data_IF_160626745403
#
_entry.id   IF_160626745403
#
_cell.length_a   1.000
_cell.length_b   1.000
_cell.length_c   1.000
_cell.angle_alpha   90.00
_cell.angle_beta   90.00
_cell.angle_gamma   90.00
#
_symmetry.space_group_name_H-M   'P 1'
#
loop_
_entity.id
_entity.type
_entity.pdbx_description
1 polymer ?
#
# COMPACT_ATOMS: atom_id res chain seq x y z
N UNK A 1 4.32 -0.17 -18.16
CA UNK A 1 5.41 0.98 -18.56
C UNK A 1 5.83 1.38 -17.27
N UNK A 2 7.10 0.98 -17.05
CA UNK A 2 7.52 1.17 -15.31
C UNK A 2 8.68 2.03 -15.70
N UNK A 3 8.54 3.62 -15.50
CA UNK A 3 9.50 4.43 -16.30
C UNK A 3 10.46 5.05 -15.06
N UNK A 4 12.05 4.41 -14.88
CA UNK A 4 12.91 4.91 -14.02
C UNK A 4 13.50 5.87 -14.64
N UNK A 5 13.54 7.00 -13.96
CA UNK A 5 14.28 8.23 -14.10
C UNK A 5 15.76 8.12 -12.78
N UNK A 6 16.87 7.99 -13.61
CA UNK A 6 18.22 8.13 -13.33
C UNK A 6 18.31 9.45 -13.67
N UNK A 7 19.69 10.41 -13.50
CA UNK A 7 19.96 11.34 -13.40
C UNK A 7 20.58 11.90 -14.46
N UNK A 8 20.45 10.89 -15.71
CA UNK A 8 21.33 10.99 -16.91
C UNK A 8 20.34 10.24 -17.76
N UNK A 9 19.54 9.07 -17.82
CA UNK A 9 18.98 7.84 -18.96
C UNK A 9 17.59 7.99 -18.77
N UNK A 10 16.48 7.90 -19.34
CA UNK A 10 15.68 7.31 -19.18
C UNK A 10 15.34 6.15 -19.16
N UNK A 11 14.99 4.83 -18.61
CA UNK A 11 14.23 3.68 -18.83
C UNK A 11 12.95 3.92 -18.95
N UNK A 12 12.58 3.21 -20.49
CA UNK A 12 11.30 2.77 -20.31
C UNK A 12 11.09 0.96 -20.09
N UNK A 13 10.61 0.32 -19.37
CA UNK A 13 10.46 -1.29 -18.88
C UNK A 13 9.11 -1.75 -19.26
N UNK A 14 8.51 -2.41 -20.50
CA UNK A 14 7.37 -2.52 -20.40
C UNK A 14 7.19 -4.03 -19.98
N UNK A 15 6.68 -3.54 -18.98
CA UNK A 15 6.54 -5.19 -17.62
C UNK A 15 5.37 -6.21 -18.71
N UNK A 16 4.57 -6.15 -19.44
CA UNK A 16 3.45 -6.67 -20.03
C UNK A 16 3.77 -7.37 -21.43
N UNK A 17 4.96 -7.95 -21.81
CA UNK A 17 5.60 -8.70 -23.30
C UNK A 17 6.76 -9.22 -22.48
N UNK A 18 6.89 -10.56 -22.08
CA UNK A 18 7.88 -11.11 -21.92
C UNK A 18 8.92 -11.14 -22.93
N UNK A 19 8.96 -10.35 -23.74
CA UNK A 19 9.89 -10.36 -24.83
C UNK A 19 11.16 -9.12 -25.18
N UNK A 20 12.13 -9.38 -24.84
CA UNK A 20 13.43 -9.21 -25.54
C UNK A 20 13.65 -7.14 -23.96
N UNK A 21 14.34 -7.93 -22.74
CA UNK A 21 15.25 -6.97 -22.21
C UNK A 21 16.31 -7.19 -23.36
N UNK A 22 16.34 -5.86 -23.36
CA UNK A 22 17.47 -5.25 -24.18
C UNK A 22 18.82 -5.38 -23.34
N UNK A 23 19.97 -5.13 -23.49
CA UNK A 23 21.23 -4.94 -23.19
C UNK A 23 21.29 -4.36 -21.20
N UNK A 24 20.16 -3.72 -21.07
CA UNK A 24 19.66 -3.03 -19.28
C UNK A 24 19.05 -4.09 -18.89
N UNK A 25 19.17 -5.37 -19.07
CA UNK A 25 18.20 -6.63 -18.26
C UNK A 25 18.99 -6.46 -16.65
N UNK A 26 20.15 -6.04 -16.92
CA UNK A 26 21.23 -6.05 -15.79
C UNK A 26 20.54 -4.58 -14.61
N UNK A 27 20.14 -3.42 -15.15
CA UNK A 27 19.80 -3.03 -14.12
C UNK A 27 18.15 -2.55 -13.84
N UNK A 28 17.85 -3.55 -14.25
CA UNK A 28 16.13 -3.93 -14.40
C UNK A 28 16.03 -4.75 -13.34
N UNK A 29 17.09 -5.50 -13.31
CA UNK A 29 16.61 -6.25 -12.05
C UNK A 29 16.61 -5.40 -10.53
N UNK A 30 17.29 -4.40 -10.08
CA UNK A 30 17.91 -3.53 -9.46
C UNK A 30 16.57 -2.53 -9.57
N UNK A 31 15.60 -2.12 -10.30
CA UNK A 31 15.23 -0.93 -10.22
C UNK A 31 13.53 -1.77 -10.62
N UNK A 32 13.63 -2.50 -11.15
CA UNK A 32 11.92 -3.29 -11.56
C UNK A 32 11.45 -3.87 -10.80
N UNK A 33 10.02 -3.44 -10.62
CA UNK A 33 9.35 -4.20 -9.42
C UNK A 33 8.28 -5.07 -10.91
N UNK A 34 8.55 -6.61 -10.26
CA UNK A 34 7.78 -7.33 -11.18
C UNK A 34 6.24 -7.50 -10.17
N UNK A 35 5.13 -7.63 -11.38
CA UNK A 35 3.96 -8.09 -10.49
C UNK A 35 3.88 -9.68 -10.52
N UNK A 36 3.23 -10.15 -9.12
CA UNK A 36 2.89 -11.60 -9.08
C UNK A 36 1.81 -12.16 -8.65
N UNK A 37 1.01 -13.03 -8.93
CA UNK A 37 -0.16 -13.28 -8.12
C UNK A 37 -0.28 -13.53 -6.72
N UNK A 38 -1.10 -12.74 -6.26
CA UNK A 38 -1.04 -12.86 -4.73
C UNK A 38 -1.48 -14.76 -3.70
N UNK A 39 -0.17 -15.04 -3.08
CA UNK A 39 -0.33 -16.07 -2.21
C UNK A 39 0.69 -16.15 -1.35
N UNK A 40 0.02 -16.04 0.53
CA UNK A 40 0.98 -16.11 1.07
C UNK A 40 2.24 -17.50 1.02
N UNK A 41 1.96 -18.30 0.82
CA UNK A 41 2.76 -19.45 0.91
C UNK A 41 3.87 -19.56 -0.46
N UNK A 42 3.98 -18.46 -1.36
CA UNK A 42 4.75 -18.77 -2.73
C UNK A 42 6.01 -17.48 -2.33
N UNK A 43 7.07 -17.91 -2.06
CA UNK A 43 8.29 -17.10 -1.86
C UNK A 43 8.74 -16.31 -2.89
N UNK A 44 9.03 -15.24 -2.44
CA UNK A 44 9.05 -13.49 -2.94
C UNK A 44 10.42 -12.75 -2.96
N UNK A 45 10.69 -12.02 -4.48
CA UNK A 45 11.58 -11.52 -3.97
C UNK A 45 10.90 -10.31 -3.05
N UNK A 46 12.10 -9.01 -2.88
CA UNK A 46 11.24 -7.86 -2.33
C UNK A 46 10.84 -6.77 -3.37
N UNK A 47 11.44 -7.29 -4.53
CA UNK A 47 10.85 -6.82 -6.00
C UNK A 47 9.63 -6.88 -6.05
N UNK A 48 9.13 -8.30 -5.83
CA UNK A 48 7.61 -8.72 -5.97
C UNK A 48 6.43 -7.59 -5.51
N UNK A 49 5.55 -7.54 -6.34
CA UNK A 49 4.27 -6.55 -6.15
C UNK A 49 2.81 -7.34 -6.11
N UNK A 50 2.45 -7.63 -5.68
CA UNK A 50 1.05 -8.00 -5.53
C UNK A 50 -0.17 -6.82 -5.77
N UNK A 51 -0.54 -7.17 -6.96
CA UNK A 51 -1.87 -6.43 -6.69
C UNK A 51 -3.61 -6.73 -6.18
N UNK A 52 -4.44 -6.72 -5.08
CA UNK A 52 -5.52 -6.74 -4.81
C UNK A 52 -6.67 -6.04 -5.19
N UNK A 53 -7.91 -6.49 -4.90
CA UNK A 53 -9.06 -5.73 -5.35
C UNK A 53 -9.35 -5.21 -3.67
N UNK A 54 -9.87 -4.49 -3.72
CA UNK A 54 -10.69 -3.61 -2.18
C UNK A 54 -11.58 -4.78 -1.76
N UNK A 55 -12.31 -5.63 -2.31
CA UNK A 55 -12.53 -7.14 -1.64
C UNK A 55 -12.20 -7.99 -1.06
N UNK A 56 -11.01 -8.44 -1.97
CA UNK A 56 -9.85 -9.05 -0.78
C UNK A 56 -9.26 -9.08 -0.50
N UNK A 57 -8.23 -7.33 0.10
CA UNK A 57 -7.94 -6.86 1.38
C UNK A 57 -8.97 -6.86 1.99
N UNK A 58 -10.44 -6.54 2.32
CA UNK A 58 -11.30 -6.83 2.94
C UNK A 58 -11.59 -8.33 3.79
N UNK A 59 -11.96 -8.92 2.89
CA UNK A 59 -11.96 -10.41 3.27
C UNK A 59 -10.17 -10.85 4.05
N UNK A 60 -9.59 -10.74 3.61
CA UNK A 60 -8.14 -10.87 4.07
C UNK A 60 -8.16 -10.73 5.52
N UNK A 61 -8.07 -9.16 5.77
CA UNK A 61 -8.12 -8.58 6.70
C UNK A 61 -9.34 -9.01 7.88
N UNK A 62 -10.48 -9.69 7.53
CA UNK A 62 -11.44 -10.39 8.31
C UNK A 62 -11.00 -11.65 9.03
N UNK A 63 -10.50 -12.71 7.71
CA UNK A 63 -9.93 -13.99 7.86
C UNK A 63 -8.34 -14.36 8.09
N UNK A 64 -7.37 -13.48 7.88
CA UNK A 64 -6.23 -13.35 7.93
C UNK A 64 -5.14 -12.31 8.62
N UNK A 65 -5.91 -11.64 9.29
CA UNK A 65 -5.85 -10.24 9.79
C UNK A 65 -3.91 -10.12 10.24
N UNK A 66 -3.55 -11.10 10.67
CA UNK A 66 -2.00 -11.22 11.12
C UNK A 66 -1.05 -11.70 9.83
N UNK A 67 -1.46 -12.43 8.89
CA UNK A 67 -0.95 -12.66 7.70
C UNK A 67 -0.54 -11.75 6.97
N UNK A 68 -1.57 -11.13 6.84
CA UNK A 68 -2.05 -9.83 5.61
C UNK A 68 -0.72 -8.63 5.68
N UNK A 69 -0.92 -8.35 7.43
CA UNK A 69 -0.03 -7.13 7.98
C UNK A 69 1.78 -7.63 7.92
N UNK A 70 1.76 -9.18 8.24
CA UNK A 70 3.23 -9.29 8.07
C UNK A 70 3.83 -9.76 6.66
N UNK A 71 2.64 -9.91 5.87
CA UNK A 71 3.13 -9.93 4.71
C UNK A 71 3.38 -8.43 3.91
N UNK A 72 2.27 -7.40 4.33
CA UNK A 72 2.48 -6.09 4.19
C UNK A 72 4.00 -5.41 4.87
N UNK A 73 4.48 -5.94 5.42
CA UNK A 73 5.81 -5.44 6.02
C UNK A 73 6.69 -5.87 5.30
N UNK A 74 6.90 -6.95 4.10
CA UNK A 74 8.08 -7.57 3.99
C UNK A 74 7.55 -7.11 2.58
N UNK A 75 6.50 -7.40 1.81
CA UNK A 75 6.20 -7.42 0.68
C UNK A 75 5.30 -6.08 -0.02
N UNK A 76 5.80 -5.35 -1.69
CA UNK A 76 4.39 -4.48 -1.72
C UNK A 76 3.62 -4.72 -2.41
N UNK A 77 2.14 -4.27 -1.88
CA UNK A 77 0.92 -4.62 -1.89
C UNK A 77 0.41 -3.40 -2.91
N UNK A 78 -0.65 -3.96 -3.71
CA UNK A 78 -1.13 -2.63 -4.31
C UNK A 78 -2.73 -2.85 -4.04
N UNK A 79 -3.34 -1.87 -3.67
CA UNK A 79 -5.22 -2.04 -3.51
C UNK A 79 -5.46 -1.35 -4.96
N UNK A 80 -6.58 -2.19 -5.07
CA UNK A 80 -7.40 -1.15 -6.18
C UNK A 80 -9.22 -1.18 -6.33
N UNK A 81 -9.67 -0.33 -6.84
CA UNK A 81 -11.10 -0.32 -6.41
C UNK A 81 -11.59 -1.13 -7.66
N UNK A 82 -13.23 -1.64 -7.37
CA UNK A 82 -13.58 -2.45 -8.26
C UNK A 82 -13.83 -2.42 -9.31
N UNK A 83 -13.79 -3.23 -10.50
CA UNK A 83 -14.27 -2.53 -11.89
C UNK A 83 -15.79 -2.33 -11.75
N UNK A 84 -16.33 -2.67 -10.75
CA UNK A 84 -18.09 -2.48 -11.17
C UNK A 84 -18.19 -1.39 -10.42
N UNK A 85 -17.59 -0.64 -9.96
CA UNK A 85 -17.66 0.89 -9.43
C UNK A 85 -18.08 1.91 -11.17
N UNK A 86 -19.14 1.75 -11.52
CA UNK A 86 -18.95 2.36 -12.65
C UNK A 86 -19.25 3.77 -12.55
N UNK A 87 -19.72 4.56 -12.28
CA UNK A 87 -19.47 5.70 -11.29
C UNK A 87 -17.96 6.56 -10.74
N UNK A 88 -17.52 5.57 -11.09
CA UNK A 88 -15.66 5.89 -10.69
C UNK A 88 -15.42 6.44 -9.08
N UNK A 89 -16.51 5.80 -8.09
CA UNK A 89 -16.64 6.16 -6.53
C UNK A 89 -15.36 5.68 -5.84
N UNK A 90 -15.17 5.99 -5.09
CA UNK A 90 -13.86 5.33 -4.51
C UNK A 90 -14.38 4.43 -2.92
N UNK A 91 -13.53 3.64 -2.61
CA UNK A 91 -13.77 2.56 -1.79
C UNK A 91 -12.67 3.45 -0.47
N UNK A 92 -13.45 2.85 0.83
CA UNK A 92 -12.43 3.38 2.11
C UNK A 92 -11.10 3.01 2.14
N UNK A 93 -10.05 4.00 2.02
CA UNK A 93 -8.69 3.16 2.26
C UNK A 93 -8.13 3.22 3.34
N UNK A 94 -8.91 3.35 3.92
CA UNK A 94 -8.27 2.58 5.84
C UNK A 94 -8.14 1.81 6.15
N UNK A 95 -8.71 0.49 5.48
CA UNK A 95 -8.55 -0.77 5.72
C UNK A 95 -7.56 -1.17 5.11
N UNK A 96 -7.06 -1.02 4.26
CA UNK A 96 -5.61 -1.27 3.34
C UNK A 96 -4.39 -0.81 4.00
N UNK A 97 -4.67 0.88 4.45
CA UNK A 97 -3.35 1.29 5.60
C UNK A 97 -3.63 0.34 6.66
N UNK A 98 -4.40 -0.12 7.26
CA UNK A 98 -4.20 -1.09 8.34
C UNK A 98 -4.18 -1.67 8.11
N UNK A 99 -4.27 -2.49 6.62
CA UNK A 99 -3.25 -3.89 6.94
C UNK A 99 -1.85 -2.96 6.28
N UNK A 100 -1.19 -2.31 6.60
CA UNK A 100 0.02 -2.00 5.70
C UNK A 100 0.27 -2.09 4.24
N UNK A 101 -0.87 -1.73 3.42
CA UNK A 101 -0.46 -1.75 1.74
C UNK A 101 0.11 -0.40 1.60
N UNK A 102 1.39 -0.77 1.29
CA UNK A 102 2.10 0.85 0.06
C UNK A 102 1.47 1.64 -0.60
N UNK A 103 0.94 1.03 -1.66
CA UNK A 103 -0.09 1.56 -2.68
C UNK A 103 -1.57 1.44 -2.87
N UNK A 104 -2.37 2.28 -2.31
CA UNK A 104 -3.67 2.23 -1.76
C UNK A 104 -4.63 3.23 -3.70
N UNK A 105 -4.57 2.25 -4.30
CA UNK A 105 -5.07 3.21 -5.74
C UNK A 105 -6.66 3.58 -5.64
N UNK A 106 -6.67 4.53 -5.94
CA UNK A 106 -8.07 5.70 -6.33
C UNK A 106 -8.71 6.14 -7.01
N UNK A 107 -9.75 6.32 -7.73
CA UNK A 107 -10.02 7.41 -8.90
C UNK A 107 -10.15 8.86 -8.59
N UNK A 108 -8.98 8.91 -8.76
CA UNK A 108 -9.09 10.35 -8.77
C UNK A 108 -9.28 11.86 -9.39
N UNK A 109 -10.29 11.24 -10.03
CA UNK A 109 -11.42 12.15 -11.09
C UNK A 109 -12.90 12.13 -9.33
N UNK A 110 -12.50 11.29 -8.66
CA UNK A 110 -13.74 11.69 -7.81
C UNK A 110 -13.67 12.41 -6.46
N UNK A 111 -13.88 13.36 -6.17
CA UNK A 111 -13.79 13.97 -5.01
C UNK A 111 -15.26 13.81 -4.11
N UNK A 112 -14.67 12.56 -3.46
CA UNK A 112 -15.15 12.07 -2.51
C UNK A 112 -14.71 12.27 -0.45
N UNK A 113 -15.08 11.61 0.07
CA UNK A 113 -14.64 11.23 1.55
C UNK A 113 -13.38 10.51 1.61
N UNK A 114 -12.97 9.48 0.98
CA UNK A 114 -12.00 8.27 0.61
C UNK A 114 -10.77 9.95 0.05
N UNK A 115 -10.88 10.15 -0.90
CA UNK A 115 -10.17 11.37 -1.94
C UNK A 115 -9.47 12.09 -0.27
N UNK A 116 -10.43 12.87 0.03
CA UNK A 116 -9.85 14.08 1.30
C UNK A 116 -9.25 13.14 2.20
N UNK A 117 -9.27 12.10 2.52
CA UNK A 117 -8.37 10.97 3.58
C UNK A 117 -7.03 10.71 3.54
N UNK A 118 -7.04 10.35 1.93
CA UNK A 118 -6.13 10.35 1.36
C UNK A 118 -5.12 11.64 0.76
N UNK A 119 -5.57 12.79 0.88
CA UNK A 119 -4.89 13.91 0.70
C UNK A 119 -4.58 14.14 2.15
N UNK A 120 -5.33 14.14 2.82
CA UNK A 120 -4.86 14.48 4.06
C UNK A 120 -3.90 13.96 4.91
N UNK A 121 -3.71 11.89 4.53
CA UNK A 121 -2.98 11.32 4.92
C UNK A 121 -0.96 12.08 4.33
N UNK A 122 -1.72 12.43 3.22
CA UNK A 122 0.15 12.64 2.66
C UNK A 122 0.42 14.15 2.72
N UNK A 123 -0.39 15.08 3.29
CA UNK A 123 -0.30 16.17 4.16
C UNK A 123 0.46 16.10 4.91
N UNK A 124 0.93 15.02 5.71
CA UNK A 124 1.85 14.74 6.96
C UNK A 124 3.21 14.69 6.60
N UNK A 125 3.72 14.66 5.25
CA UNK A 125 4.96 14.56 4.53
C UNK A 125 5.08 15.69 3.39
N UNK A 126 4.04 16.71 3.85
CA UNK A 126 4.08 17.86 2.47
C UNK A 126 3.68 17.59 1.63
N UNK A 127 3.15 16.71 1.21
CA UNK A 127 2.25 16.24 -0.33
C UNK A 127 3.34 15.63 -1.06
N UNK A 128 4.59 15.13 -0.05
CA UNK A 128 5.23 14.50 -1.23
C UNK A 128 5.12 12.86 -1.66
N UNK A 129 4.01 12.50 -1.35
CA UNK A 129 3.23 11.43 -2.16
C UNK A 129 3.56 9.56 -1.55
N UNK A 130 4.42 10.24 -0.38
CA UNK A 130 4.73 8.72 1.03
C UNK A 130 4.90 9.38 1.87
N UNK A 131 4.51 8.41 2.91
CA UNK A 131 4.42 8.75 4.65
C UNK A 131 4.75 7.22 4.95
N UNK A 132 5.74 7.39 6.01
CA UNK A 132 6.24 6.46 6.72
C UNK A 132 5.44 5.56 7.62
N UNK A 133 5.51 4.55 7.51
CA UNK A 133 4.30 3.45 8.42
C UNK A 133 4.64 3.79 9.69
N UNK A 134 3.78 3.34 10.61
CA UNK A 134 3.91 3.24 11.91
C UNK A 134 4.64 1.80 12.38
N UNK A 135 5.01 2.31 14.15
CA UNK A 135 6.56 1.21 13.91
C UNK A 135 5.37 -0.37 14.13
N UNK A 136 4.19 -0.10 14.33
CA UNK A 136 3.71 -1.35 14.76
C UNK A 136 3.53 -2.34 13.14
N UNK A 137 3.49 -1.69 12.10
CA UNK A 137 3.49 -1.74 10.48
C UNK A 137 4.64 -2.20 10.13
N UNK A 138 5.75 -1.81 11.20
CA UNK A 138 7.29 -2.29 10.44
C UNK A 138 8.21 -2.97 11.39
N UNK A 139 8.13 -2.98 12.69
CA UNK A 139 8.30 -3.80 13.76
C UNK A 139 8.01 -5.50 13.90
N UNK A 140 8.64 -6.23 13.92
CA UNK A 140 8.15 -7.82 14.45
C UNK A 140 7.94 -7.93 15.68
N UNK A 141 8.23 -6.53 17.11
CA UNK A 141 8.43 -6.69 18.04
C UNK A 141 7.25 -6.01 18.91
N UNK A 142 6.48 -5.48 18.09
CA UNK A 142 5.20 -4.75 18.63
C UNK A 142 3.98 -5.29 18.33
N UNK A 143 4.08 -6.17 17.61
CA UNK A 143 2.97 -7.33 17.47
C UNK A 143 2.39 -8.18 18.07
N UNK A 144 1.94 -8.60 19.22
CA UNK A 144 1.70 -9.57 20.21
C UNK A 144 0.67 -10.47 19.46
N UNK A 145 0.07 -10.94 18.66
CA UNK A 145 -0.62 -11.82 18.27
C UNK A 145 -1.84 -12.50 18.91
N UNK A 146 -1.37 -12.58 20.11
CA UNK A 146 -2.18 -12.96 21.10
C UNK A 146 -3.41 -12.24 21.90
N UNK A 147 -2.74 -10.88 21.65
CA UNK A 147 -3.86 -9.75 22.31
C UNK A 147 -4.59 -9.37 21.58
N UNK A 148 -4.67 -9.02 20.07
CA UNK A 148 -5.62 -7.69 19.37
C UNK A 148 -6.11 -9.57 18.43
N UNK A 149 -7.46 -8.47 17.71
CA UNK A 149 -7.99 -8.79 16.74
C UNK A 149 -7.28 -8.36 15.11
N UNK A 150 -7.19 -7.35 15.58
CA UNK A 150 -6.92 -6.17 14.31
C UNK A 150 -5.78 -5.68 14.82
N UNK A 151 -4.56 -5.35 14.12
CA UNK A 151 -3.01 -4.83 13.69
C UNK A 151 -3.27 -3.32 14.86
N UNK A 152 -4.29 -2.69 14.43
CA UNK A 152 -4.70 -1.59 15.31
C UNK A 152 -5.30 -1.22 16.48
N UNK A 153 -5.56 -2.78 17.18
CA UNK A 153 -6.00 -2.48 18.40
C UNK A 153 -4.63 -2.59 19.72
N UNK A 154 -3.20 -2.67 18.53
CA UNK A 154 -2.22 -3.19 19.47
C UNK A 154 -1.75 -1.71 19.63
N UNK A 155 -1.87 -1.25 21.37
CA UNK A 155 -1.02 -0.56 22.37
C UNK A 155 -0.97 0.73 21.44
N UNK A 156 -1.44 1.11 21.10
CA UNK A 156 -1.76 2.86 21.00
C UNK A 156 -1.80 3.31 22.32
N UNK A 157 -1.19 3.98 22.42
CA UNK A 157 -0.82 4.53 23.74
C UNK A 157 -2.41 5.36 23.81
N UNK A 158 -3.09 5.46 25.14
CA UNK A 158 -4.03 6.35 25.34
C UNK A 158 -4.21 7.61 24.96
N UNK A 159 -4.20 8.01 23.55
CA UNK A 159 -4.22 9.99 23.46
C UNK A 159 -4.41 10.42 23.89
N UNK A 160 -4.57 11.46 24.72
CA UNK A 160 -5.78 12.59 24.71
C UNK A 160 -5.45 13.61 23.55
N UNK A 161 -6.42 13.78 22.55
CA UNK A 161 -6.20 14.75 21.98
C UNK A 161 -6.85 16.13 22.20
N UNK A 162 -6.33 17.24 22.56
CA UNK A 162 -6.68 17.97 22.62
C UNK A 162 -6.59 19.32 22.09
N UNK A 163 -8.38 20.04 21.35
CA UNK A 163 -8.58 21.01 20.46
C UNK A 163 -9.07 22.09 21.01
N UNK A 164 -8.12 23.08 21.04
CA UNK A 164 -8.38 24.45 20.99
C UNK A 164 -8.78 25.02 19.53
N UNK A 165 -10.14 25.94 20.03
CA UNK A 165 -10.63 26.86 18.91
C UNK A 165 -10.10 27.82 19.20
N UNK A 166 -9.73 28.62 18.31
CA UNK A 166 -8.96 29.95 18.65
C UNK A 166 -9.55 30.58 17.92
N UNK A 167 -10.21 30.77 16.81
CA UNK A 167 -10.96 31.48 15.80
C UNK A 167 -12.27 30.77 15.72
N UNK A 168 -13.30 31.28 15.15
CA UNK A 168 -14.11 30.56 14.20
C UNK A 168 -14.19 32.21 13.39
#
# INVERSE_FOLDING_TARGET
DVIVETNTVEYQIEVKNKKKFTSYAGLAKYYAMFGIKFNFKIPRSIWNISSLSEDKIKSLLKNNPHEIVDFCKKYFVRIYPLGTRVGSSNYDPTKAWIAGAQMVALNYQTSDESMLLNYAKYVANGGAGYVMKPEYLTSAALFDKSKAKYPHEFTVPKMKLRLKIISG
#
